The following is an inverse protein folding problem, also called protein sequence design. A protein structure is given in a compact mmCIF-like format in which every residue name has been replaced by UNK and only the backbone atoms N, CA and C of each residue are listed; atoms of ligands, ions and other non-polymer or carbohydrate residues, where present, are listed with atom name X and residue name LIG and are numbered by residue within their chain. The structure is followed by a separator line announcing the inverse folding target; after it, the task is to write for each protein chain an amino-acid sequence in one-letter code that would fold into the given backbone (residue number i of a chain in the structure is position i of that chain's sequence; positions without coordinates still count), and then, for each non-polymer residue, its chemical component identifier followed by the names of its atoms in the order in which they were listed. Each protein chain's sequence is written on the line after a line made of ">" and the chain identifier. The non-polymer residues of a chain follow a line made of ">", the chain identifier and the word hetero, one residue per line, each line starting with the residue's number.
data_IF_957160221461
#
_entry.id   IF_957160221461
#
_cell.length_a   1.000
_cell.length_b   1.000
_cell.length_c   1.000
_cell.angle_alpha   90.00
_cell.angle_beta   90.00
_cell.angle_gamma   90.00
#
_symmetry.space_group_name_H-M   'P 1'
#
loop_
_entity.id
_entity.type
_entity.pdbx_description
1 polymer ?
#
# COMPACT_ATOMS: atom_id res chain seq x y z
N UNK A 1 16.55 -12.41 -16.36
CA UNK A 1 15.17 -12.37 -16.12
C UNK A 1 14.69 -11.66 -17.09
N UNK A 2 13.36 -11.77 -17.52
CA UNK A 2 12.85 -11.73 -18.37
C UNK A 2 11.48 -11.06 -17.63
N UNK A 3 11.39 -9.89 -17.63
CA UNK A 3 10.29 -9.55 -17.49
C UNK A 3 9.22 -8.97 -17.90
N UNK A 4 7.87 -9.96 -18.05
CA UNK A 4 6.93 -10.15 -18.35
C UNK A 4 6.42 -8.75 -18.59
N UNK A 5 5.77 -7.96 -19.26
CA UNK A 5 5.36 -6.50 -19.81
C UNK A 5 3.79 -6.82 -19.45
N UNK A 6 3.46 -5.51 -18.50
CA UNK A 6 2.12 -5.81 -17.71
C UNK A 6 1.17 -5.91 -18.45
N UNK A 7 0.47 -6.85 -18.64
CA UNK A 7 -1.10 -7.03 -19.78
C UNK A 7 -1.86 -5.83 -19.27
N UNK A 8 -1.69 -5.40 -20.09
CA UNK A 8 -2.77 -4.55 -20.64
C UNK A 8 -4.69 -4.85 -20.38
N UNK A 9 -5.17 -5.09 -19.60
CA UNK A 9 -6.46 -5.38 -19.99
C UNK A 9 -7.21 -4.02 -20.36
N UNK A 10 -7.37 -3.90 -21.71
CA UNK A 10 -8.41 -3.24 -22.04
C UNK A 10 -9.91 -4.18 -21.87
N UNK A 11 -10.43 -2.89 -21.14
CA UNK A 11 -12.14 -3.50 -20.51
C UNK A 11 -12.96 -3.24 -21.68
N UNK A 12 -13.05 -3.46 -22.45
CA UNK A 12 -14.51 -3.79 -23.68
C UNK A 12 -15.30 -3.71 -23.13
N UNK A 13 -16.11 -2.31 -23.25
CA UNK A 13 -17.67 -2.39 -22.45
C UNK A 13 -18.67 -2.17 -23.92
N UNK A 14 -19.39 -3.30 -24.10
CA UNK A 14 -20.34 -3.13 -25.07
C UNK A 14 -21.40 -2.34 -24.48
N UNK A 15 -21.65 -1.56 -24.75
CA UNK A 15 -23.18 -0.60 -24.38
C UNK A 15 -23.62 -0.95 -25.79
N UNK A 16 -24.92 -1.57 -25.73
CA UNK A 16 -25.65 -1.66 -26.64
C UNK A 16 -27.20 -0.74 -26.49
N UNK A 17 -27.29 0.16 -26.81
CA UNK A 17 -28.12 1.12 -27.15
C UNK A 17 -29.05 0.29 -28.46
N UNK A 18 -30.53 0.00 -27.95
CA UNK A 18 -31.50 -0.75 -28.62
C UNK A 18 -32.37 0.87 -29.43
N UNK A 19 -31.73 1.07 -30.66
CA UNK A 19 -32.32 1.73 -31.45
C UNK A 19 -33.21 1.57 -32.14
N UNK A 20 -34.16 1.23 -33.25
CA UNK A 20 -35.29 0.30 -34.02
C UNK A 20 -34.23 0.16 -35.20
N UNK A 21 -34.46 -0.80 -35.79
CA UNK A 21 -34.41 -0.99 -37.40
C UNK A 21 -33.93 -0.32 -38.38
N UNK A 22 -32.18 -0.07 -38.68
CA UNK A 22 -31.78 0.37 -39.48
C UNK A 22 -30.94 0.96 -39.20
N UNK A 23 -29.66 0.94 -37.92
CA UNK A 23 -28.52 1.82 -37.28
C UNK A 23 -27.72 1.16 -37.98
N UNK A 24 -26.74 1.62 -38.44
CA UNK A 24 -25.02 0.85 -38.40
C UNK A 24 -24.94 0.98 -37.47
N UNK A 25 -24.50 0.03 -36.40
CA UNK A 25 -23.65 -0.02 -35.09
C UNK A 25 -22.49 0.59 -35.41
N UNK A 26 -22.48 2.07 -34.63
CA UNK A 26 -20.88 2.52 -34.54
C UNK A 26 -20.33 1.64 -33.41
N UNK A 27 -19.58 1.37 -33.47
CA UNK A 27 -18.75 1.12 -32.48
C UNK A 27 -17.97 2.06 -31.97
N UNK A 28 -18.28 2.66 -30.77
CA UNK A 28 -17.54 3.36 -30.03
C UNK A 28 -16.52 3.02 -29.30
N UNK A 29 -15.62 2.82 -29.48
CA UNK A 29 -14.17 2.56 -28.60
C UNK A 29 -14.36 3.91 -27.75
N UNK A 30 -14.94 3.57 -26.69
CA UNK A 30 -14.58 3.95 -25.47
C UNK A 30 -13.61 4.14 -24.73
N UNK A 31 -12.52 4.91 -25.51
CA UNK A 31 -10.94 4.66 -24.30
C UNK A 31 -11.62 5.22 -23.06
N UNK A 32 -12.22 4.51 -22.33
CA UNK A 32 -12.49 4.75 -20.90
C UNK A 32 -10.84 4.91 -20.59
N UNK A 33 -10.50 6.09 -19.64
CA UNK A 33 -9.48 6.46 -19.39
C UNK A 33 -8.93 5.18 -18.26
N UNK A 34 -7.60 4.22 -18.76
CA UNK A 34 -7.57 3.43 -17.74
C UNK A 34 -7.12 4.07 -16.94
N UNK A 35 -8.09 3.70 -15.88
CA UNK A 35 -7.73 4.08 -14.44
C UNK A 35 -6.27 3.92 -13.82
N UNK A 36 -5.71 5.32 -13.90
CA UNK A 36 -4.48 5.11 -13.25
C UNK A 36 -4.38 4.27 -12.12
N UNK A 37 -3.47 3.50 -11.59
CA UNK A 37 -3.92 2.25 -10.69
C UNK A 37 -1.88 2.98 -9.67
N UNK A 38 -3.05 3.52 -8.27
CA UNK A 38 -1.99 3.59 -7.55
C UNK A 38 -1.41 2.21 -6.61
N UNK A 39 -0.70 1.96 -6.32
CA UNK A 39 0.42 0.83 -5.69
C UNK A 39 1.00 1.66 -4.04
N UNK A 40 0.18 1.46 -3.00
CA UNK A 40 0.75 1.69 -1.63
C UNK A 40 1.26 0.78 -1.23
N UNK A 41 3.04 0.79 -0.79
CA UNK A 41 3.57 -0.46 -0.33
C UNK A 41 3.71 -0.83 1.28
N UNK A 42 3.57 -1.64 1.55
CA UNK A 42 3.86 -1.15 3.50
C UNK A 42 4.22 -3.23 3.45
N UNK A 43 4.24 -3.66 4.98
CA UNK A 43 4.22 -4.69 5.03
C UNK A 43 3.52 -5.52 6.23
N UNK A 44 3.65 -6.98 6.01
CA UNK A 44 2.79 -8.04 6.72
C UNK A 44 2.95 -7.09 8.18
N UNK A 45 3.99 -6.57 8.97
CA UNK A 45 3.69 -5.97 10.31
C UNK A 45 2.93 -4.77 10.24
N UNK A 46 2.56 -3.91 9.30
CA UNK A 46 1.75 -2.44 9.46
C UNK A 46 0.50 -2.99 8.85
N UNK A 47 0.24 -4.00 8.20
CA UNK A 47 -0.97 -4.26 7.43
C UNK A 47 -2.31 -4.52 8.49
N UNK A 48 -1.75 -5.47 9.88
CA UNK A 48 -3.18 -5.86 10.87
C UNK A 48 -3.44 -4.45 11.41
N UNK A 49 -2.53 -3.21 11.28
CA UNK A 49 -3.00 -2.48 12.17
C UNK A 49 -3.58 -1.24 10.97
N UNK A 50 -3.50 -1.08 9.67
CA UNK A 50 -3.91 -0.86 8.43
C UNK A 50 -5.02 -0.95 8.61
N UNK A 51 -5.47 -2.30 8.88
CA UNK A 51 -6.73 -3.28 8.60
C UNK A 51 -7.40 -2.82 9.96
N UNK A 52 -7.00 -2.85 11.26
CA UNK A 52 -7.65 -2.36 12.40
C UNK A 52 -8.15 -0.96 12.21
N UNK A 53 -7.30 0.22 11.69
CA UNK A 53 -7.55 1.48 11.53
C UNK A 53 -8.88 1.72 10.44
N UNK A 54 -9.10 0.74 9.53
CA UNK A 54 -10.01 0.94 8.31
C UNK A 54 -9.58 2.13 7.61
N UNK A 55 -8.06 2.56 7.61
CA UNK A 55 -7.88 4.01 6.91
C UNK A 55 -5.98 3.91 6.69
N UNK A 56 -5.80 3.74 5.57
CA UNK A 56 -4.49 4.72 5.55
C UNK A 56 -3.89 5.64 5.51
N UNK A 57 -3.38 5.76 6.89
CA UNK A 57 -3.16 7.34 7.60
C UNK A 57 -1.69 8.31 7.26
N UNK A 58 -1.38 9.16 7.40
CA UNK A 58 -0.08 10.22 6.89
C UNK A 58 0.53 9.38 8.15
N UNK A 59 0.10 8.93 9.57
CA UNK A 59 0.61 9.13 10.61
C UNK A 59 1.92 7.84 10.89
N UNK A 60 2.95 8.43 11.18
CA UNK A 60 4.16 7.31 12.25
C UNK A 60 5.16 7.58 12.12
N UNK A 61 5.07 8.15 10.51
CA UNK A 61 6.58 8.64 9.99
C UNK A 61 7.20 9.67 9.79
N UNK A 62 7.03 10.72 10.36
CA UNK A 62 7.28 11.66 10.89
C UNK A 62 8.75 11.71 10.20
N UNK A 63 9.10 12.50 8.82
CA UNK A 63 10.52 11.69 8.37
C UNK A 63 11.49 13.26 9.39
N UNK A 64 12.11 12.87 10.01
CA UNK A 64 13.13 13.23 11.39
C UNK A 64 13.62 15.06 10.36
N UNK A 65 13.47 16.47 10.67
CA UNK A 65 13.63 17.57 9.85
C UNK A 65 12.75 17.44 8.49
N UNK A 66 11.90 17.34 8.45
CA UNK A 66 10.62 17.34 6.99
C UNK A 66 9.59 18.31 7.79
N UNK A 67 8.98 18.87 7.10
CA UNK A 67 7.70 19.97 7.47
C UNK A 67 6.52 18.90 7.48
N UNK A 68 5.39 19.58 8.37
CA UNK A 68 4.18 18.67 7.98
C UNK A 68 3.27 19.62 7.03
N UNK A 69 2.21 18.37 6.29
CA UNK A 69 2.15 16.99 6.87
C UNK A 69 2.66 16.20 6.20
N UNK A 70 3.04 15.16 7.06
CA UNK A 70 3.30 13.68 6.45
C UNK A 70 2.34 13.59 5.44
N UNK A 71 2.61 12.50 4.65
CA UNK A 71 1.73 12.12 3.65
C UNK A 71 1.90 10.44 3.33
N UNK A 72 0.26 10.10 2.59
CA UNK A 72 -0.14 8.86 2.42
C UNK A 72 1.02 8.46 0.97
N UNK A 73 1.72 7.76 0.59
CA UNK A 73 2.33 7.35 -0.50
C UNK A 73 2.30 6.75 -0.64
N UNK A 74 2.14 6.58 -2.30
CA UNK A 74 1.60 5.37 -3.49
C UNK A 74 2.53 5.78 -4.35
N UNK A 75 2.36 4.78 -5.58
CA UNK A 75 3.29 4.42 -6.53
C UNK A 75 2.10 3.97 -7.93
N UNK A 76 2.87 4.82 -9.11
CA UNK A 76 2.21 4.30 -10.53
C UNK A 76 3.13 2.69 -11.00
N UNK A 77 3.69 2.26 -10.00
CA UNK A 77 4.98 1.30 -10.33
C UNK A 77 4.52 -0.03 -9.55
N UNK A 78 3.97 -0.87 -10.49
CA UNK A 78 3.42 -1.85 -10.31
C UNK A 78 4.78 -3.16 -9.48
N UNK A 79 6.04 -2.53 -9.51
CA UNK A 79 7.09 -3.77 -9.31
C UNK A 79 7.05 -3.50 -7.76
N UNK A 80 7.44 -2.57 -7.31
CA UNK A 80 7.33 -1.97 -6.23
C UNK A 80 8.16 -0.58 -5.74
N UNK A 81 8.01 -0.06 -5.05
CA UNK A 81 8.76 0.84 -4.00
C UNK A 81 9.71 0.85 -3.03
N UNK A 82 10.67 0.84 -3.71
CA UNK A 82 12.53 0.93 -2.69
C UNK A 82 12.08 1.57 -1.36
N UNK A 83 11.98 2.81 -1.04
CA UNK A 83 11.41 3.42 -0.15
C UNK A 83 10.55 3.41 0.78
N UNK A 84 9.18 1.73 0.12
CA UNK A 84 8.19 1.78 1.21
C UNK A 84 9.45 0.82 2.33
N UNK A 85 8.60 1.00 3.70
CA UNK A 85 8.47 0.10 4.96
C UNK A 85 8.66 -1.30 5.02
N UNK A 86 8.70 -1.89 4.27
CA UNK A 86 8.88 -3.79 3.88
C UNK A 86 9.83 -3.89 2.77
N UNK A 87 10.80 -3.02 2.73
CA UNK A 87 11.88 -2.83 1.61
C UNK A 87 13.03 -2.50 2.84
N UNK A 88 13.16 -1.85 3.65
CA UNK A 88 13.86 -1.49 4.61
C UNK A 88 14.60 -2.34 5.50
N UNK A 89 13.66 -3.03 6.30
CA UNK A 89 14.38 -4.20 6.86
C UNK A 89 14.40 -5.74 5.70
N UNK A 90 15.49 -5.30 5.33
CA UNK A 90 16.02 -6.46 4.20
C UNK A 90 16.54 -7.79 4.66
N UNK A 91 16.80 -7.85 6.19
CA UNK A 91 17.15 -9.20 6.46
C UNK A 91 16.01 -9.68 7.24
N UNK A 92 14.80 -8.96 7.57
CA UNK A 92 13.82 -9.93 7.89
C UNK A 92 12.51 -10.14 7.04
N UNK A 93 12.42 -9.74 5.77
CA UNK A 93 12.23 -9.69 5.25
C UNK A 93 13.22 -11.43 4.16
N UNK A 94 13.74 -11.21 4.25
CA UNK A 94 15.16 -12.70 3.66
C UNK A 94 14.84 -13.45 4.19
N UNK A 95 14.74 -13.46 5.73
CA UNK A 95 14.44 -14.63 6.74
C UNK A 95 12.49 -14.69 6.86
N UNK A 96 12.24 -14.45 6.30
CA UNK A 96 10.70 -14.75 6.19
C UNK A 96 9.68 -14.22 6.71
N UNK A 97 10.55 -13.89 8.26
CA UNK A 97 9.35 -13.05 9.05
C UNK A 97 9.19 -11.58 8.81
N UNK A 98 8.92 -11.04 7.67
CA UNK A 98 7.66 -10.40 7.11
C UNK A 98 7.61 -10.72 5.33
N UNK A 99 6.48 -10.18 5.62
CA UNK A 99 6.03 -10.26 3.70
C UNK A 99 5.73 -8.55 3.36
N UNK A 100 6.65 -8.41 1.95
CA UNK A 100 5.81 -6.85 1.43
C UNK A 100 4.57 -7.41 1.19
N UNK A 101 3.68 -6.33 1.04
CA UNK A 101 2.38 -6.26 1.04
C UNK A 101 1.86 -4.82 0.10
N UNK A 102 1.15 -4.96 -0.74
CA UNK A 102 0.99 -3.55 -2.03
C UNK A 102 -0.98 -3.95 -1.52
N UNK A 103 -1.22 -2.41 -1.45
CA UNK A 103 -2.80 -2.30 -1.48
C UNK A 103 -3.38 -1.12 -2.88
N UNK A 104 -3.85 -1.81 -3.77
CA UNK A 104 -4.01 -0.81 -4.99
C UNK A 104 -5.13 -0.47 -4.90
N UNK A 105 -5.69 1.31 -5.31
CA UNK A 105 -6.24 2.26 -5.47
C UNK A 105 -6.51 2.65 -6.77
N UNK A 106 -7.35 3.36 -7.11
CA UNK A 106 -7.63 4.38 -8.22
C UNK A 106 -6.69 5.89 -7.80
N UNK A 107 -6.03 5.92 -8.49
CA UNK A 107 -4.54 6.95 -8.50
C UNK A 107 -5.47 8.43 -8.01
N UNK A 108 -6.44 8.66 -8.69
CA UNK A 108 -7.49 9.88 -8.27
C UNK A 108 -7.38 10.22 -7.10
N UNK A 109 -7.66 9.29 -5.90
CA UNK A 109 -7.14 9.64 -4.61
C UNK A 109 -6.43 10.15 -4.38
N UNK A 110 -5.37 10.59 -5.25
CA UNK A 110 -3.74 10.93 -4.75
C UNK A 110 -3.62 12.23 -5.74
N UNK A 111 -2.42 12.52 -5.44
CA UNK A 111 -1.94 14.33 -6.33
C UNK A 111 -0.51 13.81 -6.20
N UNK A 112 0.20 14.16 -7.32
CA UNK A 112 1.40 13.74 -8.13
C UNK A 112 2.49 14.65 -6.77
N UNK A 113 3.56 13.88 -6.96
CA UNK A 113 4.58 14.23 -5.91
C UNK A 113 5.06 15.89 -6.40
N UNK A 114 5.36 16.29 -7.49
CA UNK A 114 5.59 17.35 -8.33
C UNK A 114 4.88 18.07 -7.72
N UNK A 115 3.51 18.31 -7.01
CA UNK A 115 2.40 19.09 -6.80
C UNK A 115 2.66 19.23 -5.41
N UNK A 116 3.43 19.05 -4.40
CA UNK A 116 3.75 18.54 -3.17
C UNK A 116 4.09 20.66 -2.58
N UNK A 117 5.59 20.73 -3.37
CA UNK A 117 5.82 22.50 -3.36
C UNK A 117 4.64 22.94 -3.54
N UNK A 118 3.74 23.29 -4.37
CA UNK A 118 2.74 24.59 -5.12
C UNK A 118 1.87 23.74 -3.33
N UNK A 119 1.05 22.95 -3.29
CA UNK A 119 0.21 22.36 -2.33
C UNK A 119 0.70 23.00 -1.12
N UNK A 120 1.74 22.73 -0.52
CA UNK A 120 2.17 22.86 0.88
C UNK A 120 3.30 23.54 1.09
N UNK A 121 3.56 24.79 0.64
CA UNK A 121 4.47 26.02 0.32
C UNK A 121 5.86 25.70 1.47
N UNK A 122 5.66 24.80 2.75
CA UNK A 122 6.26 24.54 3.80
C UNK A 122 7.23 23.52 3.14
N UNK A 123 6.65 22.28 2.45
CA UNK A 123 7.81 21.67 1.57
C UNK A 123 8.73 23.05 0.78
N UNK A 124 9.91 22.64 1.18
CA UNK A 124 11.09 23.75 0.37
C UNK A 124 11.79 22.69 -0.55
N UNK A 125 12.16 23.39 -1.77
CA UNK A 125 12.86 22.76 -2.90
C UNK A 125 14.14 21.81 -1.97
N UNK A 126 14.55 22.64 -1.57
CA UNK A 126 15.53 21.85 -0.26
C UNK A 126 15.15 20.67 0.32
N UNK A 127 14.01 20.63 0.90
CA UNK A 127 12.84 19.24 1.31
C UNK A 127 13.01 18.12 0.53
N UNK A 128 12.25 18.50 -0.59
CA UNK A 128 11.95 17.89 -1.92
C UNK A 128 13.24 17.11 -2.62
N UNK A 129 14.12 17.95 -2.71
CA UNK A 129 15.22 17.68 -3.44
C UNK A 129 16.12 16.43 -2.52
N UNK A 130 16.36 16.32 -1.14
CA UNK A 130 16.73 15.66 -0.66
C UNK A 130 16.48 14.17 -0.51
N UNK A 131 14.88 14.09 -0.47
CA UNK A 131 13.66 13.06 -0.35
C UNK A 131 14.03 12.18 -1.85
N UNK A 132 14.17 13.15 -3.18
CA UNK A 132 14.25 12.44 -4.50
C UNK A 132 15.43 12.18 -4.29
N UNK A 133 16.72 12.49 -4.00
CA UNK A 133 18.24 12.45 -4.11
C UNK A 133 18.02 10.89 -3.05
N UNK A 134 17.74 11.38 -2.03
CA UNK A 134 17.55 9.68 -0.89
C UNK A 134 17.13 8.06 -1.75
N UNK A 135 15.86 9.13 -2.32
CA UNK A 135 15.07 7.82 -3.39
C UNK A 135 15.73 7.24 -4.46
N UNK A 136 16.36 7.93 -5.10
CA UNK A 136 17.15 7.70 -6.44
C UNK A 136 18.66 6.97 -6.00
N UNK A 137 19.13 6.99 -4.74
CA UNK A 137 19.90 6.22 -4.54
C UNK A 137 19.02 5.46 -4.50
N UNK A 138 18.36 4.60 -3.99
CA UNK A 138 17.30 3.81 -3.33
C UNK A 138 16.81 3.14 -4.47
N UNK A 139 17.46 3.93 -5.95
CA UNK A 139 16.55 3.21 -6.84
C UNK A 139 15.30 2.93 -7.28
N UNK A 140 14.65 4.54 -7.14
CA UNK A 140 13.16 4.52 -6.93
C UNK A 140 13.49 5.93 -7.88
N UNK A 141 11.97 5.72 -8.46
CA UNK A 141 11.87 7.15 -8.97
C UNK A 141 10.87 7.91 -8.46
N UNK A 142 11.29 9.28 -8.32
CA UNK A 142 10.04 10.30 -7.59
C UNK A 142 9.06 10.50 -9.02
N UNK A 143 9.26 10.49 -9.98
CA UNK A 143 8.24 10.96 -10.94
C UNK A 143 6.81 9.99 -10.95
N UNK A 144 7.21 8.64 -10.70
CA UNK A 144 6.32 7.46 -10.51
C UNK A 144 5.52 8.34 -9.07
N UNK A 145 5.86 9.00 -8.11
CA UNK A 145 4.76 9.02 -7.01
C UNK A 145 3.74 9.66 -6.99
N UNK A 146 3.00 9.42 -5.84
CA UNK A 146 1.46 9.86 -5.33
C UNK A 146 1.41 9.85 -4.05
N UNK A 147 0.78 11.47 -3.14
CA UNK A 147 1.04 11.43 -2.33
C UNK A 147 -0.74 12.13 -1.95
N UNK A 148 -1.35 11.66 -0.57
CA UNK A 148 -2.20 12.37 -0.28
C UNK A 148 -1.92 12.53 1.20
N UNK A 149 -2.27 13.96 1.76
CA UNK A 149 -2.23 14.55 3.11
C UNK A 149 -3.37 14.26 3.96
N UNK A 150 -4.56 13.95 3.45
CA UNK A 150 -5.47 13.15 4.32
C UNK A 150 -5.53 11.75 4.20
N UNK A 151 -5.96 11.19 5.11
CA UNK A 151 -6.30 9.68 5.35
C UNK A 151 -7.13 9.31 4.42
N UNK A 152 -6.71 7.78 3.80
CA UNK A 152 -7.84 7.06 2.75
C UNK A 152 -8.02 6.01 3.60
N UNK A 153 -9.64 5.92 3.36
CA UNK A 153 -10.61 4.67 3.61
C UNK A 153 -10.45 3.55 2.89
N UNK A 154 -9.63 2.21 3.46
CA UNK A 154 -9.80 1.11 3.10
C UNK A 154 -11.52 0.38 2.18
N UNK A 155 -12.14 0.96 2.27
CA UNK A 155 -13.30 1.14 1.35
C UNK A 155 -13.20 0.71 0.05
N UNK A 156 -11.98 2.48 -0.10
CA UNK A 156 -11.50 2.75 -1.44
C UNK A 156 -10.34 1.75 -2.14
N UNK A 157 -10.05 0.67 -1.44
CA UNK A 157 -9.45 -0.41 -1.50
C UNK A 157 -9.74 -1.30 -2.73
N UNK A 158 -8.82 -1.33 -3.83
CA UNK A 158 -9.36 -2.67 -4.90
C UNK A 158 -8.83 -4.10 -5.00
N UNK A 159 -7.65 -4.23 -4.46
CA UNK A 159 -6.65 -5.23 -3.86
C UNK A 159 -5.93 -5.14 -2.70
N UNK A 160 -5.82 -5.98 -2.02
CA UNK A 160 -3.93 -6.37 -1.26
C UNK A 160 -3.88 -7.50 -1.94
N UNK A 161 -2.61 -7.97 -2.21
CA UNK A 161 -1.62 -8.85 -3.04
C UNK A 161 -0.45 -8.80 -1.83
N UNK A 162 0.58 -9.72 -1.44
CA UNK A 162 1.39 -10.04 -0.56
C UNK A 162 2.59 -10.78 -1.67
N UNK A 163 3.85 -10.73 -1.26
CA UNK A 163 5.22 -11.15 -1.34
C UNK A 163 5.69 -11.91 -0.53
N UNK A 164 6.42 -13.06 -0.68
CA UNK A 164 7.80 -13.34 0.16
C UNK A 164 9.09 -13.11 -1.12
N UNK A 165 9.68 -13.44 0.35
CA UNK A 165 11.10 -13.58 -0.30
C UNK A 165 11.19 -14.67 -0.99
N UNK A 166 11.16 -15.72 -0.64
CA UNK A 166 10.98 -17.03 -1.08
C UNK A 166 10.22 -17.18 -2.82
N UNK A 167 9.66 -16.79 -2.68
CA UNK A 167 8.32 -16.79 -4.13
C UNK A 167 8.91 -15.98 -4.92
N UNK A 168 9.27 -14.64 -4.37
CA UNK A 168 9.04 -13.84 -4.98
C UNK A 168 8.27 -12.84 -6.54
N UNK A 169 6.79 -13.52 -6.14
CA UNK A 169 5.58 -13.62 -6.87
C UNK A 169 4.30 -12.76 -5.41
N UNK A 170 3.88 -11.75 -6.90
CA UNK A 170 2.67 -11.22 -5.89
C UNK A 170 1.84 -12.28 -5.89
N UNK A 171 1.04 -12.50 -4.79
CA UNK A 171 -0.39 -13.13 -4.83
C UNK A 171 -1.38 -12.29 -4.06
N UNK A 172 -2.28 -12.61 -4.34
CA UNK A 172 -3.96 -12.03 -3.74
C UNK A 172 -4.00 -12.33 -2.30
N UNK A 173 -3.52 -11.30 -1.00
CA UNK A 173 -4.21 -11.92 0.26
C UNK A 173 -5.65 -12.44 -0.06
N UNK A 174 -5.87 -13.52 0.83
CA UNK A 174 -7.09 -14.19 0.83
C UNK A 174 -7.94 -14.10 2.05
N UNK A 175 -7.16 -13.41 3.56
CA UNK A 175 -8.53 -12.38 4.00
C UNK A 175 -8.00 -11.64 4.72
N UNK A 176 -8.58 -9.95 5.00
CA UNK A 176 -8.63 -9.01 5.60
C UNK A 176 -8.63 -9.40 7.13
N UNK A 177 -8.99 -10.44 7.44
CA UNK A 177 -9.11 -10.65 9.30
C UNK A 177 -7.99 -10.17 9.97
N UNK A 178 -8.62 -9.44 11.07
CA UNK A 178 -7.00 -9.17 12.23
C UNK A 178 -7.88 -9.77 13.66
N UNK A 179 -7.15 -10.21 14.00
CA UNK A 179 -7.35 -10.87 15.61
C UNK A 179 -6.43 -9.94 16.17
N UNK A 180 -7.05 -10.14 17.89
CA UNK A 180 -6.24 -9.88 18.77
C UNK A 180 -5.68 -10.38 19.66
N UNK A 181 -4.51 -10.42 20.35
CA UNK A 181 -4.25 -11.12 21.04
C UNK A 181 -3.55 -10.28 22.30
N UNK A 182 -4.04 -10.66 23.34
CA UNK A 182 -4.09 -9.88 24.29
C UNK A 182 -3.21 -9.71 25.71
N UNK A 183 -1.82 -10.88 25.33
CA UNK A 183 -0.54 -10.81 26.13
C UNK A 183 0.45 -9.58 26.37
N UNK A 184 0.51 -9.23 27.06
CA UNK A 184 1.55 -7.79 27.84
C UNK A 184 1.60 -6.73 26.41
N UNK A 185 0.26 -6.13 26.22
CA UNK A 185 0.37 -5.27 25.31
C UNK A 185 -1.13 -5.73 24.17
N UNK A 186 -0.84 -4.55 23.27
CA UNK A 186 -2.75 -5.09 22.54
C UNK A 186 -1.56 -5.57 20.99
N UNK A 187 -1.45 -6.87 20.85
CA UNK A 187 -1.13 -7.34 19.31
C UNK A 187 -2.11 -8.01 18.51
N UNK A 188 -1.72 -7.41 17.18
CA UNK A 188 -2.67 -7.56 15.84
C UNK A 188 -1.98 -8.84 15.08
N UNK A 189 -3.28 -9.86 15.27
CA UNK A 189 -2.33 -11.02 14.03
C UNK A 189 -2.89 -11.02 12.98
N UNK A 190 -2.26 -11.44 11.94
CA UNK A 190 -3.29 -12.41 10.57
C UNK A 190 -2.91 -13.39 10.32
N UNK A 191 -3.25 -14.01 9.64
CA UNK A 191 -3.05 -15.40 8.36
C UNK A 191 -2.49 -14.48 7.12
N UNK A 192 -1.54 -15.25 6.34
CA UNK A 192 -1.21 -15.19 5.34
C UNK A 192 -0.85 -16.39 4.98
N UNK A 193 -1.71 -17.08 4.79
CA UNK A 193 -1.87 -18.36 3.59
C UNK A 193 -1.15 -19.41 4.50
N UNK A 194 -1.47 -19.76 6.01
CA UNK A 194 -0.79 -20.73 6.52
C UNK A 194 -0.19 -20.41 7.23
N UNK A 195 0.46 -18.89 8.12
CA UNK A 195 1.07 -18.52 8.68
C UNK A 195 1.04 -17.53 9.10
N UNK A 196 0.83 -17.28 10.36
CA UNK A 196 0.11 -16.08 11.35
C UNK A 196 1.54 -15.35 11.84
N UNK A 197 1.50 -14.10 11.53
CA UNK A 197 1.93 -12.93 11.60
C UNK A 197 1.67 -11.73 13.00
N UNK A 198 2.15 -12.11 14.06
CA UNK A 198 1.57 -10.64 15.21
C UNK A 198 2.64 -9.88 14.73
N UNK A 199 1.77 -8.72 15.11
CA UNK A 199 2.40 -7.34 15.34
C UNK A 199 2.40 -6.58 16.24
N UNK A 200 3.41 -5.97 17.39
CA UNK A 200 2.68 -5.25 18.49
C UNK A 200 3.41 -3.73 18.13
N UNK A 201 2.68 -3.12 18.09
CA UNK A 201 2.78 -1.41 17.92
C UNK A 201 3.43 -1.21 19.49
N UNK A 202 4.64 -0.25 19.62
CA UNK A 202 5.15 0.32 20.76
C UNK A 202 5.31 1.64 20.23
N UNK A 203 5.25 2.76 21.48
CA UNK A 203 6.08 4.16 20.79
C UNK A 203 7.73 3.87 20.65
N UNK A 204 7.68 4.50 19.52
CA UNK A 204 8.99 4.80 19.18
C UNK A 204 9.82 6.25 19.63
N UNK A 205 10.93 6.44 19.16
CA UNK A 205 11.47 7.76 19.32
C UNK A 205 10.68 8.69 18.49
N UNK A 206 10.50 9.64 19.38
CA UNK A 206 9.71 11.21 18.96
C UNK A 206 8.49 10.88 18.34
N UNK A 207 7.85 10.26 18.97
CA UNK A 207 6.01 9.97 18.66
C UNK A 207 5.40 9.54 17.07
N UNK A 208 6.89 8.63 16.49
CA UNK A 208 6.82 7.29 15.82
C UNK A 208 6.38 6.14 16.16
N UNK A 209 5.70 5.29 15.86
CA UNK A 209 5.34 3.70 16.08
C UNK A 209 6.89 2.64 15.65
N UNK A 210 7.03 1.80 16.55
CA UNK A 210 7.52 0.93 16.28
C UNK A 210 6.50 -0.32 16.15
N UNK A 211 7.19 -0.96 14.79
CA UNK A 211 6.56 -2.49 14.89
C UNK A 211 7.52 -3.76 14.99
N UNK A 212 6.93 -4.71 16.28
CA UNK A 212 7.71 -6.07 16.57
C UNK A 212 6.92 -6.85 15.95
N UNK A 213 7.55 -7.90 15.06
CA UNK A 213 6.98 -9.28 14.56
C UNK A 213 6.94 -10.20 15.70
N UNK A 214 6.25 -11.28 15.80
CA UNK A 214 6.27 -12.33 16.54
C UNK A 214 5.32 -13.37 15.56
N UNK A 215 6.40 -14.57 15.99
CA UNK A 215 5.58 -15.83 15.28
C UNK A 215 4.40 -16.11 16.39
N UNK A 216 3.16 -16.51 16.10
CA UNK A 216 2.33 -16.99 16.92
C UNK A 216 2.04 -18.54 17.01
N UNK A 217 2.53 -19.43 17.95
CA UNK A 217 1.89 -21.07 17.62
C UNK A 217 0.91 -21.40 18.39
N UNK A 218 -0.26 -20.92 18.57
CA UNK A 218 -1.55 -20.60 18.69
C UNK A 218 -2.39 -21.03 17.41
N UNK A 219 -3.26 -21.90 17.14
CA UNK A 219 -4.26 -21.41 15.77
C UNK A 219 -4.81 -20.18 15.47
N UNK A 220 -4.84 -19.81 14.65
CA UNK A 220 -4.97 -18.38 14.17
C UNK A 220 -6.47 -18.07 14.72
N UNK A 221 -7.92 -19.30 14.18
CA UNK A 221 -9.08 -19.43 14.97
C UNK A 221 -9.41 -19.46 15.77
N UNK A 222 -8.67 -19.54 16.76
CA UNK A 222 -8.52 -19.44 18.13
C UNK A 222 -8.48 -18.18 18.57
N UNK A 223 -8.04 -17.17 18.21
CA UNK A 223 -7.97 -15.60 18.56
C UNK A 223 -9.07 -14.91 18.39
N UNK A 224 -9.67 -14.11 19.20
CA UNK A 224 -10.55 -13.13 19.27
C UNK A 224 -10.56 -12.30 18.08
N UNK A 225 -11.70 -12.31 17.26
CA UNK A 225 -11.80 -11.26 16.29
C UNK A 225 -12.01 -9.94 16.27
N UNK A 226 -11.16 -9.20 15.73
CA UNK A 226 -11.23 -7.70 15.16
C UNK A 226 -12.80 -7.13 15.05
N UNK A 227 -13.53 -6.92 15.76
CA UNK A 227 -14.72 -6.62 14.81
C UNK A 227 -14.60 -5.04 14.67
N UNK A 228 -14.79 -4.24 13.54
CA UNK A 228 -14.29 -2.99 13.40
C UNK A 228 -16.01 -2.48 13.25
N UNK A 229 -16.13 -1.12 14.60
CA UNK A 229 -17.20 -0.96 14.82
C UNK A 229 -17.81 0.35 13.88
#
# INVERSE_FOLDING_TARGET
>A
MNAESPRFVAGLILSLENSGVGALSQVRFVFGDTALLAYHYTSSMHLPWILASGELRPSGNNIRNFPSPDFVWATTTVDGDRTASASTSHRAYRAGMMLQVRVTFDASHFFAWQEVGVKFPQWTGAHIGTLEASARAMRSNPATWLCRDQPLSLQHAMAFDIRSYASSKWRALRSTDVRIIRENGLWLAMDFGGKVFASHQSPASQGAFGYTPAEIKVPFETLPLLVRG
#
